data_IF_778124140880
#
_entry.id   IF_778124140880
#
_cell.length_a   1.000
_cell.length_b   1.000
_cell.length_c   1.000
_cell.angle_alpha   90.00
_cell.angle_beta   90.00
_cell.angle_gamma   90.00
#
_symmetry.space_group_name_H-M   'P 1'
#
loop_
_entity.id
_entity.type
_entity.pdbx_description
1 polymer ?
#
# COMPACT_ATOMS: atom_id res chain seq x y z
N UNK A 1 23.04 15.35 2.83
CA UNK A 1 23.90 14.09 3.34
C UNK A 1 24.49 14.23 4.02
N UNK A 2 23.61 12.69 4.92
CA UNK A 2 24.07 12.54 6.33
C UNK A 2 25.21 11.74 6.41
N UNK A 3 26.16 11.96 7.34
CA UNK A 3 28.15 11.53 7.08
C UNK A 3 28.25 10.61 8.77
N UNK A 4 29.22 10.01 8.89
CA UNK A 4 29.28 9.50 10.28
C UNK A 4 30.39 8.73 10.47
N UNK A 5 30.90 8.98 11.73
CA UNK A 5 32.56 7.71 11.68
C UNK A 5 31.74 6.01 12.00
N UNK A 6 30.99 6.13 12.41
CA UNK A 6 29.83 4.77 12.34
C UNK A 6 28.27 5.15 11.83
N UNK A 7 28.07 3.71 11.48
CA UNK A 7 26.25 3.86 11.07
C UNK A 7 25.26 3.91 12.39
N UNK A 8 25.66 4.11 13.11
CA UNK A 8 24.80 4.97 14.23
C UNK A 8 24.10 6.19 14.09
N UNK A 9 24.84 7.24 13.72
CA UNK A 9 24.53 8.61 13.49
C UNK A 9 23.64 8.79 12.08
N UNK A 10 23.60 7.61 11.27
CA UNK A 10 23.42 7.96 9.90
C UNK A 10 21.81 7.00 10.23
N UNK A 11 21.68 6.10 10.89
CA UNK A 11 20.63 5.46 11.12
C UNK A 11 19.89 5.80 12.06
N UNK A 12 20.18 6.71 12.99
CA UNK A 12 19.12 7.31 14.17
C UNK A 12 19.07 9.02 13.69
N UNK A 13 19.30 9.14 12.55
CA UNK A 13 19.06 11.06 12.44
C UNK A 13 17.53 11.01 12.08
N UNK A 14 17.58 12.27 12.61
CA UNK A 14 15.71 12.90 12.87
C UNK A 14 15.99 13.83 11.85
N UNK A 15 17.24 14.71 11.32
CA UNK A 15 17.82 15.87 10.38
C UNK A 15 16.52 16.03 9.11
N UNK A 16 16.19 14.54 8.43
CA UNK A 16 15.00 15.17 7.62
C UNK A 16 13.62 15.43 7.84
N UNK A 17 13.53 15.36 8.95
CA UNK A 17 11.73 15.89 9.83
C UNK A 17 12.72 16.96 10.64
N UNK A 18 13.84 17.67 10.55
CA UNK A 18 13.92 18.69 11.22
C UNK A 18 14.47 20.12 10.42
N UNK A 19 14.57 19.66 9.18
CA UNK A 19 15.34 20.44 8.56
C UNK A 19 14.07 21.10 7.78
N UNK A 20 12.93 20.50 7.32
CA UNK A 20 11.49 20.60 7.00
C UNK A 20 10.33 20.76 7.33
N UNK A 21 9.87 21.67 7.36
CA UNK A 21 8.14 21.99 8.23
C UNK A 21 7.34 20.96 7.26
N UNK A 22 6.63 20.30 8.12
CA UNK A 22 5.58 19.49 7.73
C UNK A 22 4.51 20.50 6.70
N UNK A 23 4.67 19.50 5.43
CA UNK A 23 3.70 20.57 4.41
C UNK A 23 2.43 20.18 4.19
N UNK A 24 2.06 18.94 4.99
CA UNK A 24 0.12 18.65 4.77
C UNK A 24 -0.07 18.18 5.95
N UNK A 25 -1.13 18.19 6.59
CA UNK A 25 -1.44 16.80 7.81
C UNK A 25 -2.22 16.12 7.53
N UNK A 26 -1.84 15.16 8.64
CA UNK A 26 -2.70 13.84 8.67
C UNK A 26 -4.28 14.15 8.30
N UNK A 27 -5.02 13.80 7.53
CA UNK A 27 -6.48 13.74 7.50
C UNK A 27 -7.01 12.97 8.92
N UNK A 28 -6.29 12.04 9.23
CA UNK A 28 -6.71 11.11 10.37
C UNK A 28 -5.63 10.98 11.39
N UNK A 29 -5.81 10.14 12.44
CA UNK A 29 -4.79 9.44 13.29
C UNK A 29 -4.73 7.97 12.87
N UNK A 30 -3.53 7.70 12.03
CA UNK A 30 -2.84 6.57 11.48
C UNK A 30 -2.50 5.77 12.29
N UNK A 31 -3.14 4.50 12.45
CA UNK A 31 -2.70 3.58 13.63
C UNK A 31 -1.67 2.47 13.26
N UNK A 32 -0.59 1.80 13.96
CA UNK A 32 0.32 0.73 13.02
C UNK A 32 -0.26 -0.09 13.81
N UNK A 33 0.13 -0.94 12.59
CA UNK A 33 -0.31 -2.82 12.88
C UNK A 33 0.45 -3.98 12.08
N UNK A 34 0.12 -5.01 12.62
CA UNK A 34 0.93 -6.33 12.16
C UNK A 34 0.04 -6.50 11.28
N UNK A 35 1.01 -7.18 10.17
CA UNK A 35 0.00 -8.12 9.14
C UNK A 35 0.60 -9.27 8.68
N UNK A 36 -0.10 -9.94 7.81
CA UNK A 36 0.12 -11.26 6.73
C UNK A 36 0.27 -10.74 5.17
N UNK A 37 1.09 -11.61 4.80
CA UNK A 37 1.00 -11.29 3.10
C UNK A 37 1.41 -12.79 2.68
N UNK A 38 0.46 -13.15 2.14
CA UNK A 38 0.29 -14.66 1.48
C UNK A 38 1.39 -14.57 0.23
N UNK A 39 1.65 -13.67 -0.31
CA UNK A 39 2.67 -14.24 -1.38
C UNK A 39 4.12 -14.37 -0.92
N UNK A 40 4.73 -13.99 -0.03
CA UNK A 40 6.16 -14.33 0.90
C UNK A 40 6.07 -16.04 0.32
N UNK A 41 4.48 -17.06 0.73
CA UNK A 41 4.91 -18.36 0.54
C UNK A 41 4.29 -18.63 -0.93
N UNK A 42 3.26 -17.94 -1.37
CA UNK A 42 2.32 -18.95 -2.36
C UNK A 42 2.41 -17.87 -3.81
N UNK A 43 3.67 -16.93 -3.45
CA UNK A 43 3.50 -16.15 -4.42
C UNK A 43 2.28 -15.56 -5.65
N UNK A 44 2.20 -15.64 -6.74
CA UNK A 44 1.24 -14.90 -7.70
C UNK A 44 0.34 -15.97 -7.36
N UNK A 45 0.25 -16.83 -7.07
CA UNK A 45 -0.82 -17.97 -6.76
C UNK A 45 -1.92 -17.89 -5.45
N UNK A 46 -1.23 -17.56 -4.55
CA UNK A 46 -1.94 -17.24 -3.32
C UNK A 46 -2.71 -15.51 -3.28
N UNK A 47 -2.93 -15.20 -4.53
CA UNK A 47 -3.38 -14.28 -4.70
C UNK A 47 -5.37 -14.48 -5.31
N UNK A 48 -5.77 -15.42 -4.66
CA UNK A 48 -7.15 -16.19 -4.85
C UNK A 48 -7.87 -16.11 -3.75
N UNK A 49 -9.36 -15.90 -3.81
CA UNK A 49 -10.45 -15.47 -2.73
C UNK A 49 -10.49 -16.57 -1.27
N UNK A 50 -10.48 -17.87 -1.82
CA UNK A 50 -9.98 -18.58 -1.05
C UNK A 50 -8.98 -18.61 -0.01
N UNK A 51 -8.07 -18.24 -0.77
CA UNK A 51 -6.60 -18.18 -0.15
C UNK A 51 -6.26 -16.97 0.82
N UNK A 52 -6.55 -15.94 0.20
CA UNK A 52 -7.32 -14.48 1.07
C UNK A 52 -7.85 -14.40 2.35
N UNK A 53 -8.94 -15.08 2.26
CA UNK A 53 -9.73 -16.02 3.68
C UNK A 53 -9.52 -16.46 4.12
N UNK A 54 -8.50 -17.66 3.40
CA UNK A 54 -7.63 -18.59 4.58
C UNK A 54 -6.55 -16.89 5.81
N UNK A 55 -5.61 -16.53 5.25
CA UNK A 55 -4.95 -15.92 5.51
C UNK A 55 -5.50 -14.91 6.69
N UNK A 56 -6.62 -14.15 6.09
CA UNK A 56 -7.63 -13.07 6.96
C UNK A 56 -8.37 -13.95 8.59
N UNK A 57 -8.16 -15.23 8.12
CA UNK A 57 -8.48 -15.97 9.50
C UNK A 57 -7.28 -16.51 10.17
N UNK A 58 -6.08 -16.15 9.63
CA UNK A 58 -5.14 -16.81 10.23
C UNK A 58 -4.58 -15.20 10.86
N UNK A 59 -4.92 -14.11 10.30
CA UNK A 59 -4.59 -12.75 10.36
C UNK A 59 -5.28 -12.63 12.48
N UNK A 60 -6.59 -13.23 11.96
CA UNK A 60 -8.11 -12.52 12.86
C UNK A 60 -6.83 -13.89 14.64
N UNK A 61 -6.73 -14.99 13.99
CA UNK A 61 -6.12 -15.96 15.22
C UNK A 61 -4.71 -15.28 16.02
N UNK A 62 -4.04 -15.09 14.84
CA UNK A 62 -2.60 -13.72 15.81
C UNK A 62 -2.86 -13.13 15.99
N UNK A 63 -4.25 -12.62 16.60
CA UNK A 63 -4.29 -10.79 16.88
C UNK A 63 -3.35 -9.69 16.03
N UNK A 64 -3.62 -10.20 14.60
CA UNK A 64 -2.27 -9.05 13.62
C UNK A 64 -3.86 -8.55 13.09
N UNK A 65 -3.80 -7.13 12.75
CA UNK A 65 -5.17 -6.04 12.18
C UNK A 65 -5.08 -6.22 10.68
N UNK A 66 -3.99 -6.62 10.16
CA UNK A 66 -3.83 -6.55 8.55
C UNK A 66 -3.27 -7.68 7.85
N UNK A 67 -4.39 -7.32 6.16
CA UNK A 67 -3.94 -8.42 5.61
C UNK A 67 -3.65 -7.74 4.24
N UNK A 68 -2.26 -8.14 3.64
CA UNK A 68 -1.75 -8.06 1.96
C UNK A 68 -2.38 -8.80 1.37
N UNK A 69 -3.36 -7.59 0.04
CA UNK A 69 -3.36 -9.12 -1.27
C UNK A 69 -2.81 -8.29 -2.00
N UNK A 70 -1.87 -8.96 -2.69
CA UNK A 70 -0.83 -8.46 -3.46
C UNK A 70 -1.22 -8.43 -5.15
N UNK A 71 -0.29 -8.23 -5.98
CA UNK A 71 -0.72 -8.26 -7.79
C UNK A 71 -1.32 -8.96 -7.78
N UNK A 72 -2.23 -8.86 -9.15
CA UNK A 72 -3.24 -9.69 -9.42
C UNK A 72 -4.54 -9.62 -9.29
N UNK A 73 -4.36 -9.28 -7.89
CA UNK A 73 -5.78 -9.25 -7.34
C UNK A 73 -7.33 -8.79 -7.81
N UNK A 74 -7.02 -7.94 -9.22
CA UNK A 74 -8.04 -7.07 -10.01
C UNK A 74 -8.57 -8.65 -10.59
N UNK A 75 -7.74 -9.08 -11.66
CA UNK A 75 -7.82 -10.34 -12.38
C UNK A 75 -8.17 -11.46 -11.62
N UNK A 76 -7.42 -12.20 -10.50
CA UNK A 76 -7.59 -13.22 -10.40
C UNK A 76 -8.89 -13.52 -9.06
N UNK A 77 -9.23 -12.81 -8.37
CA UNK A 77 -10.64 -12.09 -7.44
C UNK A 77 -11.41 -11.53 -8.07
N UNK A 78 -10.94 -9.89 -8.22
CA UNK A 78 -11.88 -9.01 -8.86
C UNK A 78 -12.34 -8.03 -8.12
N UNK A 79 -13.13 -7.03 -8.38
CA UNK A 79 -14.09 -6.03 -7.10
C UNK A 79 -14.46 -6.50 -6.64
N UNK A 80 -15.50 -6.98 -7.05
CA UNK A 80 -16.88 -7.43 -6.86
C UNK A 80 -16.35 -8.57 -5.50
N UNK A 81 -15.67 -9.88 -6.02
CA UNK A 81 -15.44 -10.32 -4.63
C UNK A 81 -13.87 -9.69 -3.32
N UNK A 82 -13.38 -8.44 -4.01
CA UNK A 82 -12.71 -8.09 -2.99
C UNK A 82 -13.43 -7.03 -1.92
N UNK A 83 -14.78 -6.75 -2.49
CA UNK A 83 -15.39 -6.12 -1.79
C UNK A 83 -15.86 -7.25 -0.49
N UNK A 84 -16.48 -8.27 -0.99
CA UNK A 84 -16.96 -9.38 0.33
C UNK A 84 -15.61 -9.72 0.96
N UNK A 85 -14.59 -9.72 0.60
CA UNK A 85 -12.75 -10.13 1.24
C UNK A 85 -12.96 -9.51 2.43
N UNK A 86 -13.41 -7.29 2.33
CA UNK A 86 -13.28 -6.31 2.80
C UNK A 86 -14.22 -6.31 3.85
N UNK A 87 -15.66 -6.68 3.60
CA UNK A 87 -16.47 -7.37 4.82
C UNK A 87 -16.29 -8.02 5.76
N UNK A 88 -15.87 -9.42 4.91
CA UNK A 88 -14.87 -10.59 5.95
C UNK A 88 -14.21 -9.89 6.58
N UNK A 89 -13.13 -9.67 6.27
CA UNK A 89 -11.93 -9.11 7.09
C UNK A 89 -12.23 -7.95 8.20
N UNK A 90 -13.66 -7.24 8.06
CA UNK A 90 -14.20 -6.26 8.89
C UNK A 90 -14.95 -7.35 10.16
N UNK A 91 -15.35 -8.42 9.54
CA UNK A 91 -16.23 -9.11 10.36
C UNK A 91 -15.54 -9.99 11.50
N UNK A 92 -13.99 -10.01 11.35
CA UNK A 92 -12.93 -10.90 11.55
C UNK A 92 -11.87 -9.45 12.43
N UNK A 93 -12.43 -8.49 12.50
CA UNK A 93 -11.19 -7.42 12.80
C UNK A 93 -10.13 -7.14 12.33
N UNK A 94 -9.66 -7.55 10.78
CA UNK A 94 -8.92 -7.64 10.25
C UNK A 94 -9.20 -6.47 9.00
N UNK A 95 -8.57 -5.27 8.89
CA UNK A 95 -7.96 -4.87 7.60
C UNK A 95 -7.50 -5.53 6.15
N UNK A 96 -7.38 -4.94 5.14
CA UNK A 96 -7.17 -5.01 3.89
C UNK A 96 -6.19 -3.62 3.67
N UNK A 97 -4.83 -4.06 2.82
CA UNK A 97 -4.30 -3.50 2.19
C UNK A 97 -4.31 -4.17 0.71
N UNK A 98 -4.14 -3.44 -0.25
CA UNK A 98 -4.04 -3.83 -1.69
C UNK A 98 -3.16 -3.07 -2.49
N UNK A 99 -2.56 -4.24 -3.32
CA UNK A 99 -1.38 -3.84 -4.03
C UNK A 99 -2.05 -3.23 -5.23
N UNK A 100 -1.06 -2.35 -5.59
CA UNK A 100 -0.99 -1.60 -7.25
C UNK A 100 0.46 -1.49 -7.36
N UNK A 101 0.58 -1.27 -8.84
CA UNK A 101 1.49 -0.82 -10.08
C UNK A 101 1.77 0.93 -9.73
N UNK A 102 3.04 1.13 -9.39
CA UNK A 102 3.23 2.60 -9.62
C UNK A 102 2.52 3.39 -10.83
N UNK A 103 3.04 2.38 -11.78
CA UNK A 103 3.40 2.65 -13.49
C UNK A 103 4.38 4.09 -13.55
N UNK A 104 5.09 4.17 -12.56
CA UNK A 104 6.44 4.80 -12.97
C UNK A 104 6.96 4.64 -14.03
N UNK A 105 8.08 5.96 -14.48
CA UNK A 105 8.49 5.88 -15.11
C UNK A 105 9.87 4.60 -15.38
N UNK A 106 9.69 4.26 -16.45
CA UNK A 106 10.80 2.36 -16.99
C UNK A 106 9.93 1.77 -15.91
N UNK A 107 8.97 1.70 -16.11
CA UNK A 107 8.56 0.53 -15.04
C UNK A 107 7.25 -0.30 -16.16
N UNK A 108 8.26 -1.61 -16.45
CA UNK A 108 7.59 -2.28 -17.44
C UNK A 108 6.89 -3.96 -17.26
N UNK A 109 6.48 -3.91 -15.59
CA UNK A 109 5.92 -4.97 -15.18
C UNK A 109 5.21 -4.98 -15.67
N UNK A 110 4.65 -6.48 -15.83
CA UNK A 110 2.99 -6.69 -16.32
C UNK A 110 2.10 -6.57 -15.38
N UNK A 111 2.66 -6.91 -13.76
CA UNK A 111 1.31 -7.42 -12.90
C UNK A 111 0.50 -6.04 -12.50
N UNK A 112 -0.85 -6.33 -12.65
CA UNK A 112 -1.45 -5.37 -11.93
C UNK A 112 -2.39 -5.42 -10.44
N UNK A 113 -3.42 -4.17 -10.04
CA UNK A 113 -3.94 -3.11 -11.43
C UNK A 113 -2.73 -2.47 -11.85
N UNK A 114 -2.59 -2.31 -12.73
CA UNK A 114 -2.14 -0.95 -13.47
C UNK A 114 -2.66 0.06 -14.62
N UNK A 115 -2.13 1.20 -14.48
CA UNK A 115 -2.40 2.64 -15.08
C UNK A 115 -3.58 2.77 -14.32
N UNK A 116 -3.12 3.02 -12.63
CA UNK A 116 -4.20 3.70 -11.92
C UNK A 116 -3.01 4.94 -10.83
N UNK A 117 -2.15 4.60 -10.22
CA UNK A 117 -1.58 5.50 -9.48
C UNK A 117 -0.97 6.52 -9.94
N UNK A 118 -0.35 6.33 -11.42
CA UNK A 118 -0.05 7.40 -12.18
C UNK A 118 -0.30 8.44 -12.74
N UNK A 119 -1.99 8.13 -12.69
CA UNK A 119 -3.18 9.15 -13.44
C UNK A 119 -4.06 9.56 -12.39
N UNK A 120 -4.35 10.79 -12.38
CA UNK A 120 -4.81 11.35 -10.92
C UNK A 120 -6.23 10.85 -10.82
N UNK A 121 -6.86 11.17 -11.85
CA UNK A 121 -8.48 10.54 -11.73
C UNK A 121 -8.52 9.55 -11.35
N UNK A 122 -7.75 8.19 -12.06
CA UNK A 122 -8.38 6.89 -12.01
C UNK A 122 -7.70 6.45 -10.40
N UNK A 123 -6.54 7.27 -10.03
CA UNK A 123 -6.33 7.07 -8.58
C UNK A 123 -7.13 7.37 -7.59
N UNK A 124 -7.56 8.75 -7.69
CA UNK A 124 -8.51 9.30 -6.73
C UNK A 124 -9.56 8.44 -6.65
N UNK A 125 -10.23 7.89 -7.82
CA UNK A 125 -11.69 7.08 -8.03
C UNK A 125 -11.27 6.00 -7.80
N UNK A 126 -9.92 4.92 -7.45
CA UNK A 126 -9.63 3.78 -7.02
C UNK A 126 -9.97 4.26 -5.51
N UNK A 127 -9.08 5.17 -4.83
CA UNK A 127 -9.42 5.35 -3.64
C UNK A 127 -10.36 5.75 -2.61
N UNK A 128 -11.30 6.42 -3.54
CA UNK A 128 -12.97 6.59 -3.45
C UNK A 128 -13.25 5.28 -3.20
N UNK A 129 -13.30 4.82 -3.73
CA UNK A 129 -13.79 2.61 -4.26
C UNK A 129 -13.16 2.15 -2.66
N UNK A 130 -12.27 2.21 -2.60
CA UNK A 130 -11.16 2.08 -1.14
C UNK A 130 -12.20 2.27 -0.23
N UNK A 131 -12.09 3.64 0.18
CA UNK A 131 -12.75 4.89 1.32
C UNK A 131 -13.96 4.04 1.65
N UNK A 132 -14.93 4.10 0.34
CA UNK A 132 -15.96 3.52 0.49
C UNK A 132 -16.50 1.61 0.59
N UNK A 133 -15.86 1.09 0.77
CA UNK A 133 -15.36 -0.32 1.12
C UNK A 133 -14.21 -0.64 2.21
N UNK A 134 -14.01 0.04 3.22
CA UNK A 134 -13.51 0.25 4.26
C UNK A 134 -11.93 -0.60 3.84
N UNK A 135 -11.47 -0.44 3.00
CA UNK A 135 -9.53 -1.02 2.49
C UNK A 135 -9.35 -0.03 3.16
N UNK A 136 -8.23 -0.45 4.27
CA UNK A 136 -7.17 0.57 4.87
C UNK A 136 -5.96 1.39 4.24
N UNK A 137 -5.48 0.83 3.52
CA UNK A 137 -4.79 0.93 2.66
C UNK A 137 -4.15 0.22 1.62
N UNK A 138 -3.06 0.94 0.77
CA UNK A 138 -2.28 0.27 0.19
C UNK A 138 -0.71 0.07 -0.06
N UNK A 139 -0.51 -1.18 -0.50
CA UNK A 139 0.92 -1.17 -1.28
C UNK A 139 1.03 -0.48 -2.80
N UNK A 140 2.09 0.39 -2.96
CA UNK A 140 2.40 0.89 -4.13
C UNK A 140 3.69 0.24 -4.79
N UNK A 141 4.25 0.01 -5.46
CA UNK A 141 5.36 -1.45 -6.12
C UNK A 141 5.40 -0.93 -7.66
N UNK A 142 7.11 -0.75 -7.89
CA UNK A 142 8.01 -1.18 -9.16
C UNK A 142 8.13 0.60 -9.39
N UNK A 143 8.76 1.76 -8.38
CA UNK A 143 8.93 3.10 -9.15
C UNK A 143 9.82 3.20 -10.47
N UNK A 144 10.52 2.17 -10.14
CA UNK A 144 11.59 2.18 -11.31
C UNK A 144 12.62 3.59 -11.33
N UNK A 145 13.32 4.01 -9.83
CA UNK A 145 14.22 4.46 -10.21
C UNK A 145 13.39 6.24 -9.23
N UNK A 146 14.69 7.02 -9.00
CA UNK A 146 14.93 8.65 -8.11
C UNK A 146 14.82 9.73 -8.75
N UNK A 147 14.57 9.51 -9.66
CA UNK A 147 14.16 11.06 -11.22
C UNK A 147 12.95 11.75 -10.19
N UNK A 148 13.05 12.84 -10.44
CA UNK A 148 12.11 14.07 -9.71
C UNK A 148 10.90 13.46 -10.14
N UNK A 149 10.62 13.43 -11.35
CA UNK A 149 9.13 13.01 -11.89
C UNK A 149 8.71 11.71 -10.52
N UNK A 150 9.78 10.55 -10.13
CA UNK A 150 9.13 9.79 -9.23
C UNK A 150 8.86 10.25 -8.05
N UNK A 151 9.47 10.83 -7.33
CA UNK A 151 9.56 11.91 -6.04
C UNK A 151 7.75 12.56 -6.46
N UNK A 152 7.71 13.15 -7.18
CA UNK A 152 6.43 14.14 -7.48
C UNK A 152 5.23 12.91 -7.31
N UNK A 153 5.48 11.75 -7.73
CA UNK A 153 4.47 10.71 -7.89
C UNK A 153 4.27 10.37 -6.45
N UNK A 154 5.18 10.12 -5.76
CA UNK A 154 4.76 9.73 -4.59
C UNK A 154 4.48 10.85 -3.77
N UNK A 155 4.91 11.75 -3.74
CA UNK A 155 4.06 12.96 -2.96
C UNK A 155 2.37 13.73 -3.80
N UNK A 156 2.43 12.72 -4.92
CA UNK A 156 0.98 12.44 -5.57
C UNK A 156 -0.21 11.76 -5.09
N UNK A 157 0.80 10.44 -4.72
CA UNK A 157 -0.12 9.49 -3.73
C UNK A 157 -0.32 9.63 -2.67
N UNK A 158 0.67 10.32 -2.15
CA UNK A 158 0.20 10.60 -0.60
C UNK A 158 -0.88 11.42 -0.89
N UNK A 159 -0.48 12.46 -1.27
CA UNK A 159 -1.61 13.51 -0.72
C UNK A 159 -3.33 13.36 -1.19
N UNK A 160 -3.14 12.61 -2.07
CA UNK A 160 -4.52 11.45 -2.50
C UNK A 160 -4.82 10.84 -1.38
N UNK A 161 -3.96 9.43 -1.09
CA UNK A 161 -4.51 8.81 0.26
C UNK A 161 -4.75 9.43 1.33
N UNK A 162 -4.08 10.80 1.58
CA UNK A 162 -4.72 11.56 2.61
C UNK A 162 -5.86 12.23 2.65
N UNK A 163 -6.15 12.37 1.47
CA UNK A 163 -7.38 13.25 1.05
C UNK A 163 -8.80 12.04 1.52
N UNK A 164 -8.02 10.68 1.47
CA UNK A 164 -9.17 9.42 1.43
C UNK A 164 -8.90 8.40 2.52
N UNK A 165 -7.93 9.08 3.16
CA UNK A 165 -7.73 8.20 4.52
C UNK A 165 -7.13 6.68 4.63
N UNK A 166 -6.43 6.97 3.58
CA UNK A 166 -5.96 5.62 2.62
C UNK A 166 -4.63 5.37 3.18
N UNK A 167 -4.12 4.29 3.90
CA UNK A 167 -2.58 4.13 4.55
C UNK A 167 -1.52 4.07 3.07
N UNK A 168 -0.02 3.98 2.95
CA UNK A 168 0.61 3.84 1.81
C UNK A 168 1.52 3.33 2.00
N UNK A 169 2.35 2.15 1.73
CA UNK A 169 3.18 1.47 1.71
C UNK A 169 4.41 1.54 0.52
N UNK A 170 5.33 1.82 0.35
CA UNK A 170 5.82 1.67 -0.76
C UNK A 170 6.67 1.40 -0.84
N UNK A 171 6.83 0.21 -2.08
CA UNK A 171 7.64 -1.09 -2.24
C UNK A 171 8.47 -0.63 -3.56
N UNK A 172 9.35 -1.56 -3.90
CA UNK A 172 10.25 -1.35 -5.04
C UNK A 172 10.57 0.29 -5.37
N UNK A 173 10.85 1.08 -4.36
CA UNK A 173 11.33 2.64 -4.81
C UNK A 173 12.86 2.74 -4.63
N UNK A 174 13.17 3.52 -4.26
CA UNK A 174 13.83 4.22 -4.23
C UNK A 174 14.32 4.52 -2.55
#
# INVERSE_FOLDING_TARGET
>A
ITVGKTLAPIVETTIPFDVVSQKYKPSKKYEYGKGTWSWIIGMDWSCNFDEQKRYIDFAAAMGYQTVLVDALWDTQIGYPKMEELAKYGKSKGVDLFLWYNSNGCWNDAPQGPRGIMDNTLKRREAMAWMQKNGIRGIKVDFFGGDKQEMMKLYEDILIDANDYGIEVIFHGCT
#
